data_IF_724016177446
#
_entry.id   IF_724016177446
#
_cell.length_a   1.000
_cell.length_b   1.000
_cell.length_c   1.000
_cell.angle_alpha   90.00
_cell.angle_beta   90.00
_cell.angle_gamma   90.00
#
_symmetry.space_group_name_H-M   'P 1'
#
loop_
_entity.id
_entity.type
_entity.pdbx_description
1 polymer ?
#
# COMPACT_ATOMS: atom_id res chain seq x y z
N UNK A 1 -39.97 7.47 20.33
CA UNK A 1 -38.93 8.11 18.91
C UNK A 1 -37.56 7.59 19.69
N UNK A 2 -37.05 6.37 19.21
CA UNK A 2 -35.69 5.99 19.47
C UNK A 2 -35.93 4.35 19.02
N UNK A 3 -36.29 4.05 17.91
CA UNK A 3 -36.37 3.20 17.12
C UNK A 3 -35.65 3.04 16.00
N UNK A 4 -34.56 3.99 15.61
CA UNK A 4 -33.69 4.61 14.32
C UNK A 4 -32.34 3.91 14.35
N UNK A 5 -31.52 3.51 15.17
CA UNK A 5 -30.05 2.94 15.15
C UNK A 5 -29.38 1.42 15.15
N UNK A 6 -30.64 0.52 14.67
CA UNK A 6 -30.31 -1.01 14.86
C UNK A 6 -30.31 -0.92 13.20
N UNK A 7 -29.79 -0.22 11.77
CA UNK A 7 -29.75 -0.82 11.05
C UNK A 7 -27.21 -1.27 10.86
N UNK A 8 -27.53 -2.00 12.01
CA UNK A 8 -26.16 -2.40 12.28
C UNK A 8 -26.30 -3.57 11.52
N UNK A 9 -26.21 -3.91 9.92
CA UNK A 9 -25.94 -5.00 9.40
C UNK A 9 -24.90 -5.56 9.89
N UNK A 10 -24.86 -6.48 10.44
CA UNK A 10 -24.05 -7.58 11.41
C UNK A 10 -23.19 -8.00 10.07
N UNK A 11 -22.26 -8.14 10.50
CA UNK A 11 -21.22 -8.49 9.53
C UNK A 11 -21.20 -9.83 9.73
N UNK A 12 -22.19 -10.64 8.89
CA UNK A 12 -21.73 -11.52 9.07
C UNK A 12 -20.73 -12.77 8.33
N UNK A 13 -19.68 -12.30 7.68
CA UNK A 13 -18.50 -12.58 7.41
C UNK A 13 -17.54 -13.07 8.25
N UNK A 14 -16.72 -14.56 8.49
CA UNK A 14 -15.76 -14.29 9.46
C UNK A 14 -14.74 -13.36 9.52
N UNK A 15 -14.20 -12.98 10.69
CA UNK A 15 -13.32 -11.81 10.09
C UNK A 15 -11.68 -12.61 10.07
N UNK A 16 -10.91 -12.55 9.05
CA UNK A 16 -9.58 -13.23 9.06
C UNK A 16 -8.36 -12.46 9.68
N UNK A 17 -8.77 -12.83 10.93
CA UNK A 17 -7.59 -12.49 11.93
C UNK A 17 -5.88 -12.53 11.60
N UNK A 18 -5.70 -13.65 10.88
CA UNK A 18 -4.28 -13.95 10.68
C UNK A 18 -3.79 -12.50 9.95
N UNK A 19 -4.78 -12.73 8.87
CA UNK A 19 -4.31 -11.58 7.71
C UNK A 19 -4.30 -10.05 8.39
N UNK A 20 -5.00 -9.75 9.55
CA UNK A 20 -4.43 -8.68 10.37
C UNK A 20 -2.99 -8.53 11.11
N UNK A 21 -2.49 -9.74 11.54
CA UNK A 21 -1.35 -9.90 11.90
C UNK A 21 -0.64 -9.75 11.33
N UNK A 22 -0.82 -10.09 10.09
CA UNK A 22 0.02 -10.46 8.92
C UNK A 22 0.64 -8.38 8.74
N UNK A 23 -0.47 -7.88 8.41
CA UNK A 23 -0.85 -6.20 8.38
C UNK A 23 0.55 -6.07 9.35
N UNK A 24 -0.01 -6.33 10.96
CA UNK A 24 1.21 -5.74 11.63
C UNK A 24 2.43 -6.31 11.40
N UNK A 25 2.80 -7.29 11.64
CA UNK A 25 4.26 -7.62 10.83
C UNK A 25 4.74 -6.76 9.54
N UNK A 26 4.16 -6.96 8.44
CA UNK A 26 4.71 -5.89 7.33
C UNK A 26 4.12 -4.52 7.73
N UNK A 27 3.73 -3.85 8.71
CA UNK A 27 3.95 -2.14 9.12
C UNK A 27 5.18 -1.88 10.17
N UNK A 28 5.48 -3.35 10.87
CA UNK A 28 6.59 -3.14 11.83
C UNK A 28 7.58 -3.48 10.54
N UNK A 29 8.10 -4.01 8.87
CA UNK A 29 9.07 -4.38 8.57
C UNK A 29 9.50 -2.98 7.78
N UNK A 30 8.27 -2.00 7.61
CA UNK A 30 8.23 -0.65 6.93
C UNK A 30 8.87 0.11 8.09
N UNK A 31 8.65 -0.07 9.13
CA UNK A 31 9.01 1.44 10.04
C UNK A 31 10.78 0.65 10.06
N UNK A 32 10.81 -0.53 10.32
CA UNK A 32 12.28 -0.77 10.65
C UNK A 32 13.27 -0.69 9.31
N UNK A 33 12.64 -1.15 8.14
CA UNK A 33 13.46 -0.70 7.11
C UNK A 33 13.92 0.92 6.86
N UNK A 34 12.69 1.78 6.95
CA UNK A 34 13.26 2.95 7.12
C UNK A 34 13.97 3.92 8.47
N UNK A 35 13.96 3.38 9.33
CA UNK A 35 14.86 3.35 10.47
C UNK A 35 16.39 3.31 10.03
N UNK A 36 16.33 1.87 9.69
CA UNK A 36 17.80 0.96 8.67
C UNK A 36 18.17 1.68 7.62
N UNK A 37 17.26 2.29 7.30
CA UNK A 37 17.41 3.12 5.82
C UNK A 37 18.74 4.34 6.00
N UNK A 38 18.56 5.23 7.24
CA UNK A 38 19.32 6.22 7.37
C UNK A 38 20.57 5.85 7.62
N UNK A 39 21.01 4.83 7.96
CA UNK A 39 22.66 4.53 8.63
C UNK A 39 22.97 3.40 7.11
N UNK A 40 22.21 3.48 6.21
CA UNK A 40 22.96 2.66 4.71
C UNK A 40 23.57 3.70 3.80
N UNK A 41 22.68 5.18 4.47
CA UNK A 41 23.61 6.32 3.42
C UNK A 41 23.04 5.70 1.68
N UNK A 42 22.10 5.38 1.71
CA UNK A 42 21.72 5.22 0.06
C UNK A 42 22.89 3.76 -0.28
N UNK A 43 23.53 3.23 0.77
CA UNK A 43 24.27 1.89 0.11
C UNK A 43 23.20 0.59 0.25
N UNK A 44 22.93 -0.39 -0.71
CA UNK A 44 22.30 -1.14 -0.51
C UNK A 44 22.70 -2.30 0.38
N UNK A 45 23.89 -2.17 0.40
CA UNK A 45 25.04 -3.43 0.90
C UNK A 45 24.98 -3.17 2.33
N UNK A 46 24.77 -2.02 3.38
CA UNK A 46 24.90 -1.87 4.20
C UNK A 46 23.35 -2.06 4.60
N UNK A 47 22.26 -2.30 3.97
CA UNK A 47 20.84 -2.01 4.77
C UNK A 47 20.58 -3.08 5.04
N UNK A 48 20.09 -3.64 6.20
CA UNK A 48 19.77 -5.11 6.00
C UNK A 48 18.23 -5.42 6.04
N UNK A 49 17.65 -4.65 5.94
CA UNK A 49 16.03 -4.95 5.18
C UNK A 49 16.10 -4.01 3.92
N UNK A 50 16.27 -4.79 2.52
CA UNK A 50 16.60 -4.35 1.43
C UNK A 50 15.22 -4.18 0.72
N UNK A 51 14.13 -5.33 0.90
CA UNK A 51 13.05 -5.19 0.41
C UNK A 51 11.82 -4.60 0.91
N UNK A 52 12.05 -3.49 2.11
CA UNK A 52 10.72 -3.48 3.10
C UNK A 52 10.10 -2.53 2.37
N UNK A 53 10.32 -2.17 0.84
CA UNK A 53 9.76 -1.35 0.41
C UNK A 53 8.12 -1.99 -0.43
N UNK A 54 8.50 -3.48 -0.80
CA UNK A 54 7.71 -4.37 -1.17
C UNK A 54 6.27 -4.33 -0.26
N UNK A 55 6.47 -4.11 0.91
CA UNK A 55 5.42 -4.27 1.76
C UNK A 55 4.05 -3.46 1.66
N UNK A 56 4.01 -2.53 0.41
CA UNK A 56 3.25 -1.27 0.24
C UNK A 56 2.44 -2.33 -1.02
N UNK A 57 3.20 -3.35 -1.81
CA UNK A 57 2.81 -4.00 -2.64
C UNK A 57 1.75 -5.30 -2.16
N UNK A 58 2.33 -5.62 -0.88
CA UNK A 58 1.55 -7.05 -0.08
C UNK A 58 0.15 -5.97 0.39
N UNK A 59 0.17 -5.04 1.13
CA UNK A 59 -1.23 -4.04 1.26
C UNK A 59 -1.97 -3.99 0.12
N UNK A 60 -1.63 -4.05 -1.13
CA UNK A 60 -2.19 -3.54 -2.24
C UNK A 60 -2.91 -4.88 -2.42
N UNK A 61 -2.15 -6.16 -2.47
CA UNK A 61 -3.01 -7.85 -2.57
C UNK A 61 -4.37 -7.67 -1.52
N UNK A 62 -3.69 -7.19 0.09
CA UNK A 62 -4.52 -7.50 0.97
C UNK A 62 -5.73 -6.69 0.68
N UNK A 63 -5.36 -5.58 0.55
CA UNK A 63 -6.98 -4.38 -0.23
C UNK A 63 -7.89 -5.14 -1.28
N UNK A 64 -7.36 -6.04 -2.07
CA UNK A 64 -7.71 -6.57 -3.30
C UNK A 64 -8.62 -7.35 -2.40
N UNK A 65 -7.57 -8.34 -1.94
CA UNK A 65 -8.55 -9.47 -1.56
C UNK A 65 -9.71 -8.99 -0.66
N UNK A 66 -9.65 -8.38 0.52
CA UNK A 66 -10.36 -8.27 1.58
C UNK A 66 -11.48 -7.30 0.93
N UNK A 67 -11.46 -6.27 0.14
CA UNK A 67 -12.56 -5.58 -0.46
C UNK A 67 -13.56 -6.24 -1.43
N UNK A 68 -13.36 -7.60 -2.52
CA UNK A 68 -13.73 -8.46 -2.70
C UNK A 68 -14.31 -9.31 -1.98
N UNK A 69 -13.66 -9.66 -0.94
CA UNK A 69 -14.24 -10.63 0.30
C UNK A 69 -15.61 -10.12 0.95
N UNK A 70 -15.38 -8.95 1.25
CA UNK A 70 -16.41 -8.03 2.40
C UNK A 70 -17.27 -7.55 0.99
N UNK A 71 -17.27 -7.36 0.10
CA UNK A 71 -18.08 -6.07 -0.38
C UNK A 71 -18.70 -7.11 -1.90
N UNK A 72 -18.46 -8.28 -2.31
CA UNK A 72 -18.54 -8.47 -3.60
C UNK A 72 -20.34 -9.19 -3.90
N UNK A 73 -21.04 -9.62 -2.89
CA UNK A 73 -22.06 -10.33 -2.40
C UNK A 73 -23.27 -9.07 -1.68
N UNK A 74 -22.35 -7.57 -1.69
CA UNK A 74 -23.65 -7.47 -0.87
C UNK A 74 -23.76 -5.91 -1.58
N UNK A 75 -23.55 -6.09 -3.20
CA UNK A 75 -24.02 -4.74 -4.12
C UNK A 75 -25.27 -4.79 -4.27
N UNK A 76 -26.59 -5.79 -4.43
CA UNK A 76 -27.43 -6.00 -4.43
C UNK A 76 -28.68 -5.26 -3.06
N UNK A 77 -27.99 -4.70 -2.10
CA UNK A 77 -28.21 -4.61 -0.69
C UNK A 77 -27.48 -2.94 -0.27
N UNK A 78 -26.64 -2.44 -0.88
CA UNK A 78 -25.46 -1.52 -0.54
C UNK A 78 -25.44 -0.74 -1.99
N UNK A 79 -25.49 0.74 -1.68
CA UNK A 79 -25.31 1.92 -2.66
C UNK A 79 -23.79 2.10 -2.79
N UNK A 80 -23.63 2.89 -3.26
CA UNK A 80 -22.03 3.45 -3.68
C UNK A 80 -22.40 4.67 -2.24
N UNK A 81 -23.01 5.32 -1.96
CA UNK A 81 -22.59 6.30 -1.10
C UNK A 81 -22.60 5.40 0.38
N UNK A 82 -22.91 4.53 0.45
CA UNK A 82 -22.96 3.19 1.50
C UNK A 82 -21.61 2.73 1.73
N UNK A 83 -21.19 2.32 0.91
CA UNK A 83 -19.87 2.02 0.19
C UNK A 83 -18.73 3.14 0.71
N UNK A 84 -18.58 3.99 0.27
CA UNK A 84 -17.99 5.08 0.04
C UNK A 84 -17.70 5.43 1.79
N UNK A 85 -19.30 5.67 2.57
CA UNK A 85 -18.90 5.91 3.37
C UNK A 85 -18.15 4.91 4.38
N UNK A 86 -18.44 3.57 4.38
CA UNK A 86 -17.65 2.75 5.19
C UNK A 86 -16.53 2.70 4.93
N UNK A 87 -16.03 3.02 3.55
CA UNK A 87 -14.46 3.31 3.46
C UNK A 87 -13.98 4.19 4.14
N UNK A 88 -14.59 5.46 3.81
CA UNK A 88 -13.98 7.08 4.77
C UNK A 88 -13.70 6.03 6.20
N UNK A 89 -14.88 6.07 6.67
CA UNK A 89 -14.90 5.63 8.16
C UNK A 89 -13.64 4.38 9.11
N UNK A 90 -13.17 3.90 8.04
CA UNK A 90 -12.28 2.55 8.28
C UNK A 90 -10.58 3.72 7.93
N UNK A 91 -10.63 4.11 6.66
CA UNK A 91 -9.13 4.89 6.27
C UNK A 91 -8.94 6.46 6.65
N UNK A 92 -9.83 7.49 6.90
CA UNK A 92 -9.71 8.16 6.98
C UNK A 92 -9.31 8.90 8.47
N UNK A 93 -9.60 8.43 9.74
CA UNK A 93 -9.08 8.14 10.74
C UNK A 93 -7.82 8.14 11.00
N UNK A 94 -7.23 7.15 10.40
CA UNK A 94 -5.77 7.04 10.38
C UNK A 94 -4.52 8.11 9.78
N UNK A 95 -5.37 8.41 8.36
CA UNK A 95 -5.21 9.48 7.70
C UNK A 95 -4.97 10.80 8.47
N UNK A 96 -6.25 11.41 9.47
CA UNK A 96 -6.22 12.19 10.05
C UNK A 96 -5.27 12.43 10.91
N UNK A 97 -4.95 11.12 11.87
CA UNK A 97 -3.71 10.78 12.86
C UNK A 97 -2.24 10.91 12.32
N UNK A 98 -2.07 10.71 11.29
CA UNK A 98 -0.81 10.59 10.46
C UNK A 98 -0.67 12.20 10.05
N UNK A 99 -1.44 12.77 9.82
CA UNK A 99 -1.01 14.24 9.65
C UNK A 99 -0.95 14.87 10.59
N UNK A 100 -1.89 15.03 11.75
CA UNK A 100 -1.40 15.37 13.17
C UNK A 100 -0.20 15.04 13.60
N UNK A 101 0.51 13.60 13.73
CA UNK A 101 1.51 13.25 13.81
C UNK A 101 3.08 13.82 13.46
N UNK A 102 2.49 13.66 12.46
CA UNK A 102 3.43 14.59 10.77
C UNK A 102 3.67 16.29 11.32
N UNK A 103 2.58 17.04 11.01
CA UNK A 103 2.85 18.39 11.84
C UNK A 103 3.28 18.18 13.18
N UNK A 104 3.01 17.69 13.83
CA UNK A 104 3.66 18.21 15.74
C UNK A 104 4.86 17.55 15.80
N UNK A 105 5.59 16.75 14.79
CA UNK A 105 6.57 16.37 14.78
C UNK A 105 7.78 16.82 13.42
N UNK A 106 7.35 17.83 12.56
CA UNK A 106 7.71 18.47 11.68
C UNK A 106 9.20 19.20 11.58
N UNK A 107 8.90 20.18 12.64
CA UNK A 107 10.32 20.98 13.38
C UNK A 107 11.53 20.22 13.42
N UNK A 108 10.95 19.06 14.00
CA UNK A 108 11.93 17.97 14.36
C UNK A 108 13.12 17.14 13.73
N UNK A 109 12.33 17.83 12.33
CA UNK A 109 12.87 16.82 11.13
C UNK A 109 14.33 17.40 10.54
N UNK A 110 14.53 18.62 11.08
CA UNK A 110 15.18 19.82 10.10
C UNK A 110 16.24 19.73 10.52
N UNK A 111 17.09 20.14 9.52
CA UNK A 111 18.60 20.03 9.69
C UNK A 111 19.44 19.55 8.46
N UNK A 112 20.48 18.76 7.97
CA UNK A 112 20.88 18.89 6.75
C UNK A 112 20.46 18.08 5.90
N UNK A 113 19.83 17.11 6.45
CA UNK A 113 18.84 16.13 5.36
C UNK A 113 17.57 16.52 5.13
N UNK A 114 17.20 17.66 5.65
CA UNK A 114 15.85 18.36 5.13
C UNK A 114 16.14 20.34 6.07
N UNK A 115 17.04 20.79 4.75
CA UNK A 115 17.42 22.14 5.14
C UNK A 115 16.05 23.19 5.32
N UNK A 116 15.22 22.88 4.28
CA UNK A 116 14.10 23.55 3.81
C UNK A 116 13.17 23.69 5.18
N UNK A 117 12.84 22.74 6.02
CA UNK A 117 12.30 22.98 7.54
C UNK A 117 11.53 23.59 7.72
N UNK A 118 13.61 24.21 8.49
CA UNK A 118 13.46 25.53 8.97
C UNK A 118 13.26 26.44 8.61
N UNK A 119 12.90 27.02 7.57
CA UNK A 119 12.49 28.09 6.93
C UNK A 119 10.87 28.11 6.31
N UNK A 120 10.55 26.93 6.97
CA UNK A 120 8.64 27.09 6.51
C UNK A 120 7.83 27.33 7.71
N UNK A 121 7.32 28.68 7.29
CA UNK A 121 6.13 29.22 8.33
C UNK A 121 5.31 28.51 8.73
N UNK A 122 4.45 28.61 10.08
CA UNK A 122 3.77 27.33 10.62
C UNK A 122 2.42 27.38 10.16
N UNK A 123 1.98 28.91 9.52
CA UNK A 123 0.97 28.48 8.63
C UNK A 123 1.00 27.86 7.25
N UNK A 124 2.23 28.01 7.18
CA UNK A 124 2.17 27.14 5.86
C UNK A 124 2.13 25.69 5.82
N UNK A 125 2.59 24.83 6.86
CA UNK A 125 3.12 24.07 7.88
C UNK A 125 1.34 23.53 8.35
N UNK A 126 0.26 24.43 8.43
CA UNK A 126 -0.94 23.80 9.05
C UNK A 126 -1.78 23.75 7.56
N UNK A 127 -1.56 24.77 6.85
CA UNK A 127 -1.75 24.44 5.46
C UNK A 127 -2.03 23.45 4.78
N UNK A 128 -0.71 22.76 4.83
CA UNK A 128 -0.18 21.79 4.17
C UNK A 128 -1.22 20.46 4.78
N UNK A 129 -1.18 20.44 6.31
CA UNK A 129 -2.23 19.62 7.19
C UNK A 129 -3.36 19.30 6.85
N UNK A 130 -4.21 20.98 6.75
CA UNK A 130 -5.76 20.86 6.15
C UNK A 130 -5.55 20.20 5.19
N UNK A 131 -4.95 20.12 3.86
CA UNK A 131 -4.97 19.50 2.60
C UNK A 131 -4.95 18.10 2.76
N UNK A 132 -3.59 17.81 3.81
CA UNK A 132 -3.15 16.44 3.98
C UNK A 132 -4.74 15.61 4.41
N UNK A 133 -5.39 16.21 5.81
CA UNK A 133 -6.91 15.45 5.98
C UNK A 133 -7.63 15.32 5.07
N UNK A 134 -7.72 15.85 3.73
CA UNK A 134 -8.91 15.20 2.51
C UNK A 134 -7.84 14.29 1.92
N UNK A 135 -6.25 13.98 1.91
CA UNK A 135 -6.00 13.16 1.15
C UNK A 135 -5.63 13.59 -0.36
N UNK A 136 -6.18 15.00 -0.47
CA UNK A 136 -5.64 15.29 -1.91
C UNK A 136 -4.50 15.61 -1.87
N UNK A 137 -3.34 15.44 -3.22
CA UNK A 137 -2.01 15.28 -3.25
C UNK A 137 -1.60 16.81 -3.53
N UNK A 138 -0.31 17.07 -3.13
CA UNK A 138 -0.05 18.61 -3.45
C UNK A 138 1.16 18.70 -4.27
N UNK A 139 1.10 19.70 -5.29
CA UNK A 139 2.07 19.58 -6.36
C UNK A 139 3.76 19.87 -5.80
N UNK A 140 4.73 19.62 -6.75
CA UNK A 140 6.17 19.54 -6.08
C UNK A 140 6.21 20.89 -5.45
N UNK A 141 5.82 22.09 -6.50
CA UNK A 141 5.75 23.46 -5.59
C UNK A 141 5.22 23.79 -4.14
N UNK A 142 4.52 22.95 -3.75
CA UNK A 142 3.89 22.93 -2.56
C UNK A 142 4.72 22.13 -1.37
N UNK A 143 5.70 21.40 -2.20
CA UNK A 143 6.32 20.36 -1.20
C UNK A 143 7.06 21.74 0.06
N UNK A 144 6.95 21.41 1.29
CA UNK A 144 7.27 21.56 2.63
C UNK A 144 8.95 21.32 2.85
N UNK A 145 8.57 19.59 2.66
CA UNK A 145 10.19 19.10 3.25
C UNK A 145 11.18 18.83 2.27
N UNK A 146 11.16 18.86 1.27
CA UNK A 146 12.30 19.40 0.37
C UNK A 146 12.53 18.45 -0.59
N UNK A 147 11.45 17.24 -0.67
CA UNK A 147 11.57 15.82 -1.20
C UNK A 147 10.88 15.44 -2.35
N UNK A 148 9.83 16.25 -2.44
CA UNK A 148 8.90 16.05 -3.63
C UNK A 148 7.78 15.01 -3.16
N UNK A 149 7.34 15.24 -2.02
CA UNK A 149 6.51 14.00 -1.80
C UNK A 149 5.16 15.19 -2.02
N UNK A 150 3.97 14.21 -2.43
CA UNK A 150 3.06 14.17 -2.70
C UNK A 150 1.98 14.46 -1.27
N UNK A 151 2.57 14.42 -0.31
CA UNK A 151 1.97 14.51 1.41
C UNK A 151 3.06 14.77 2.38
N UNK A 152 3.35 16.25 1.77
CA UNK A 152 4.95 16.50 2.79
C UNK A 152 4.68 16.07 4.41
N UNK A 153 3.27 15.81 5.05
CA UNK A 153 3.51 15.35 6.57
C UNK A 153 3.52 14.28 7.02
N UNK A 154 2.61 13.25 5.92
CA UNK A 154 2.81 11.91 6.03
C UNK A 154 3.37 11.28 4.52
N UNK A 155 4.94 11.21 4.62
CA UNK A 155 5.28 10.44 2.92
C UNK A 155 4.84 9.59 2.68
N UNK A 156 4.58 8.36 3.55
CA UNK A 156 3.60 6.94 3.45
C UNK A 156 2.52 7.23 2.81
N UNK A 157 2.01 8.27 2.97
CA UNK A 157 0.27 8.54 2.48
C UNK A 157 -0.01 8.08 0.67
N UNK A 158 0.68 8.19 0.57
CA UNK A 158 0.92 8.34 -0.81
C UNK A 158 0.03 7.21 -1.47
N UNK A 159 0.81 5.75 -0.60
CA UNK A 159 -0.09 4.79 -0.67
C UNK A 159 -1.74 4.56 -0.89
N UNK A 160 -2.31 5.16 0.11
CA UNK A 160 -3.46 5.64 0.70
C UNK A 160 -4.30 6.25 -0.38
N UNK A 161 -3.31 7.42 -0.96
CA UNK A 161 -4.14 8.10 -2.11
C UNK A 161 -4.32 7.09 -3.08
N UNK A 162 -3.17 6.01 -3.74
CA UNK A 162 -3.28 4.61 -4.58
C UNK A 162 -4.95 3.91 -4.28
N UNK A 163 -4.30 3.47 -2.94
CA UNK A 163 -5.87 2.40 -2.51
C UNK A 163 -7.00 3.23 -2.41
N UNK A 164 -6.93 4.88 -2.18
CA UNK A 164 -8.60 5.59 -2.45
C UNK A 164 -8.72 5.58 -4.23
N UNK A 165 -8.16 5.73 -5.23
CA UNK A 165 -8.31 5.35 -6.01
C UNK A 165 -8.57 4.06 -6.69
N UNK A 166 -8.01 2.81 -6.09
CA UNK A 166 -8.20 1.12 -6.01
C UNK A 166 -9.95 1.31 -5.87
N UNK A 167 -9.97 1.49 -4.26
CA UNK A 167 -11.76 1.73 -3.84
C UNK A 167 -12.33 1.96 -5.08
N UNK A 168 -12.28 3.05 -5.52
CA UNK A 168 -13.60 3.68 -6.63
C UNK A 168 -13.22 3.09 -7.68
N UNK A 169 -12.09 2.45 -8.44
CA UNK A 169 -12.20 1.94 -9.55
C UNK A 169 -12.93 0.45 -9.18
N UNK A 170 -13.06 -0.27 -8.07
CA UNK A 170 -13.47 -1.09 -8.06
C UNK A 170 -15.31 -0.98 -7.81
N UNK A 171 -15.69 -0.08 -6.90
CA UNK A 171 -17.08 0.01 -6.93
C UNK A 171 -17.83 0.40 -8.15
N UNK A 172 -16.66 1.59 -9.20
CA UNK A 172 -17.19 2.15 -10.35
C UNK A 172 -17.42 0.92 -11.17
N UNK A 173 -16.31 -0.16 -11.56
CA UNK A 173 -16.05 -0.94 -12.75
C UNK A 173 -15.22 -2.12 -12.29
N UNK A 174 -14.87 -2.29 -11.64
CA UNK A 174 -13.43 -3.80 -11.48
C UNK A 174 -14.62 -4.81 -10.80
N UNK A 175 -15.66 -4.41 -10.19
CA UNK A 175 -16.31 -5.56 -9.21
C UNK A 175 -17.20 -6.05 -10.34
N UNK A 176 -17.40 -5.21 -11.21
CA UNK A 176 -18.33 -5.84 -12.76
C UNK A 176 -17.70 -7.03 -13.80
N UNK A 177 -16.36 -7.03 -13.80
CA UNK A 177 -15.65 -7.30 -14.46
C UNK A 177 -15.98 -9.31 -13.94
N UNK A 178 -16.17 -9.98 -14.71
CA UNK A 178 -15.78 -11.53 -15.00
C UNK A 178 -14.31 -11.75 -14.70
N UNK A 179 -14.45 -12.89 -14.22
CA UNK A 179 -13.14 -13.32 -14.01
C UNK A 179 -12.00 -13.68 -14.82
N UNK A 180 -12.75 -13.77 -15.99
CA UNK A 180 -12.12 -14.26 -17.42
C UNK A 180 -11.08 -12.71 -17.65
N UNK A 181 -11.80 -11.34 -17.49
CA UNK A 181 -11.67 -10.11 -18.00
C UNK A 181 -10.48 -9.77 -16.82
N UNK A 182 -10.66 -9.97 -15.56
CA UNK A 182 -9.68 -9.30 -14.23
C UNK A 182 -8.33 -10.50 -14.47
N UNK A 183 -8.63 -11.50 -15.07
CA UNK A 183 -7.22 -12.67 -15.22
C UNK A 183 -6.33 -11.87 -16.69
N UNK A 184 -7.12 -11.70 -17.74
CA UNK A 184 -6.69 -10.54 -18.71
C UNK A 184 -5.54 -9.32 -18.27
N UNK A 185 -6.87 -8.67 -17.03
CA UNK A 185 -5.78 -7.41 -16.90
C UNK A 185 -5.05 -7.49 -15.76
N UNK A 186 -4.93 -8.89 -14.96
CA UNK A 186 -3.83 -8.88 -13.51
C UNK A 186 -2.45 -9.69 -14.67
N UNK A 187 -2.74 -10.04 -16.09
CA UNK A 187 -1.39 -10.78 -17.13
C UNK A 187 -0.62 -9.04 -17.31
N UNK A 188 -1.73 -8.39 -18.06
CA UNK A 188 -0.63 -7.19 -18.69
C UNK A 188 -0.33 -6.31 -17.51
N UNK A 189 -0.96 -6.23 -16.65
CA UNK A 189 -1.08 -5.91 -15.43
C UNK A 189 0.81 -5.85 -14.85
N UNK A 190 1.14 -7.48 -14.77
CA UNK A 190 2.17 -8.33 -14.35
C UNK A 190 3.29 -8.35 -15.40
N UNK A 191 2.94 -7.82 -16.68
CA UNK A 191 4.11 -7.76 -17.52
C UNK A 191 4.62 -6.24 -17.31
N UNK A 192 3.55 -5.14 -17.06
CA UNK A 192 4.38 -3.79 -16.92
C UNK A 192 4.74 -3.42 -15.73
N UNK A 193 4.45 -4.98 -14.51
CA UNK A 193 5.48 -4.58 -13.26
C UNK A 193 6.85 -5.29 -13.62
N UNK A 194 6.46 -6.27 -14.87
CA UNK A 194 7.88 -7.02 -14.64
C UNK A 194 9.11 -6.01 -15.76
N UNK A 195 8.21 -5.20 -16.23
CA UNK A 195 8.98 -4.40 -17.59
C UNK A 195 9.36 -3.48 -17.06
N UNK A 196 8.57 -2.64 -16.25
CA UNK A 196 9.04 -1.65 -15.37
C UNK A 196 10.05 -2.23 -14.00
N UNK A 197 10.04 -2.85 -13.43
CA UNK A 197 10.94 -3.47 -12.36
C UNK A 197 12.58 -3.92 -12.92
N UNK A 198 12.15 -4.27 -14.06
CA UNK A 198 13.79 -4.99 -14.61
C UNK A 198 14.52 -4.19 -15.56
N UNK A 199 13.54 -2.85 -15.95
CA UNK A 199 14.28 -1.67 -16.48
C UNK A 199 14.79 -0.91 -15.62
N UNK A 200 14.16 -0.87 -14.45
CA UNK A 200 14.54 0.49 -13.22
C UNK A 200 15.63 -0.27 -11.96
N UNK A 201 15.59 -1.56 -11.93
CA UNK A 201 16.03 -2.42 -11.00
C UNK A 201 15.42 -2.81 -9.80
N UNK A 202 14.42 -1.97 -9.49
CA UNK A 202 13.45 -1.96 -8.26
C UNK A 202 11.69 -1.55 -8.86
N UNK A 203 11.01 -1.61 -7.38
CA UNK A 203 9.76 -0.67 -7.78
C UNK A 203 10.11 0.33 -6.43
N UNK A 204 10.97 0.88 -6.21
CA UNK A 204 10.85 2.27 -5.30
C UNK A 204 10.35 3.67 -5.83
N UNK A 205 9.13 3.59 -5.66
CA UNK A 205 8.36 4.63 -6.68
C UNK A 205 6.97 4.91 -6.06
N UNK A 206 6.19 5.98 -6.64
CA UNK A 206 4.83 6.55 -6.38
C UNK A 206 4.39 8.01 -5.35
N UNK A 207 5.76 8.48 -4.86
CA UNK A 207 5.38 9.21 -3.52
C UNK A 207 5.55 10.98 -4.25
N UNK A 208 5.22 11.07 -5.74
CA UNK A 208 5.25 12.64 -6.14
C UNK A 208 4.17 12.13 -7.17
N UNK A 209 3.65 13.55 -7.82
CA UNK A 209 3.26 14.10 -8.85
C UNK A 209 3.64 14.42 -10.21
N UNK A 210 4.92 13.78 -10.51
CA UNK A 210 5.80 13.95 -11.42
C UNK A 210 4.74 12.59 -12.37
N UNK A 211 4.69 12.69 -13.77
CA UNK A 211 4.85 11.75 -14.63
C UNK A 211 4.90 10.16 -14.61
N UNK A 212 6.66 10.02 -13.91
CA UNK A 212 7.12 9.28 -13.61
C UNK A 212 6.92 8.54 -12.79
N UNK A 213 6.65 9.02 -11.12
CA UNK A 213 6.24 8.50 -9.97
C UNK A 213 4.94 8.22 -9.99
N UNK A 214 3.80 8.96 -10.81
CA UNK A 214 2.85 8.29 -11.00
C UNK A 214 2.73 6.88 -11.90
N UNK A 215 3.30 6.99 -12.71
CA UNK A 215 3.37 5.66 -13.27
C UNK A 215 3.96 4.65 -12.91
N UNK A 216 4.67 4.75 -11.60
CA UNK A 216 5.27 3.80 -11.00
C UNK A 216 4.22 3.28 -9.96
N UNK A 217 3.66 4.19 -9.25
CA UNK A 217 2.83 4.17 -8.26
C UNK A 217 1.28 3.42 -8.48
N UNK A 218 0.53 3.65 -10.33
CA UNK A 218 -0.33 3.11 -10.40
C UNK A 218 0.09 1.25 -10.93
N UNK A 219 1.55 1.34 -11.59
CA UNK A 219 1.75 0.08 -11.75
C UNK A 219 1.98 -0.96 -10.75
N UNK A 220 2.22 -0.14 -9.83
CA UNK A 220 2.11 -0.88 -8.22
C UNK A 220 0.81 -1.28 -7.44
N UNK A 221 0.03 -0.63 -8.12
CA UNK A 221 -1.09 -0.56 -7.52
C UNK A 221 -1.84 -1.79 -8.00
N UNK A 222 -1.70 -1.70 -9.65
CA UNK A 222 -2.63 -2.50 -10.59
C UNK A 222 -2.87 -3.50 -10.83
N UNK A 223 -1.46 -4.65 -10.55
CA UNK A 223 -1.49 -6.09 -10.73
C UNK A 223 -1.85 -6.26 -9.17
N UNK A 224 -1.44 -6.13 -7.87
CA UNK A 224 -1.59 -6.77 -6.61
C UNK A 224 -2.94 -6.59 -5.97
N UNK A 225 -3.63 -5.41 -6.26
CA UNK A 225 -4.84 -5.27 -5.97
C UNK A 225 -6.04 -6.36 -7.22
N UNK A 226 -5.60 -6.41 -7.98
CA UNK A 226 -6.71 -7.30 -9.15
C UNK A 226 -6.59 -8.87 -8.55
N UNK A 227 -5.22 -9.15 -8.54
CA UNK A 227 -4.66 -10.33 -7.79
C UNK A 227 -4.97 -10.78 -6.91
N UNK A 228 -5.01 -9.76 -5.99
CA UNK A 228 -6.00 -9.80 -4.46
C UNK A 228 -7.71 -10.53 -4.87
N UNK A 229 -8.03 -9.58 -5.66
CA UNK A 229 -9.61 -9.58 -6.02
C UNK A 229 -10.04 -11.15 -6.42
N UNK A 230 -8.85 -11.39 -7.70
CA UNK A 230 -8.63 -13.13 -8.32
C UNK A 230 -8.62 -14.12 -6.95
N UNK A 231 -7.84 -13.88 -6.29
CA UNK A 231 -7.72 -15.14 -5.24
C UNK A 231 -9.08 -14.91 -4.11
N UNK A 232 -9.56 -13.65 -3.92
CA UNK A 232 -10.78 -13.91 -2.77
C UNK A 232 -12.04 -14.65 -4.11
N UNK A 233 -12.16 -14.35 -5.15
CA UNK A 233 -13.08 -15.02 -6.22
C UNK A 233 -13.07 -16.35 -6.34
N UNK A 234 -11.78 -16.73 -6.46
CA UNK A 234 -11.20 -18.00 -7.71
C UNK A 234 -11.32 -19.03 -6.23
N UNK A 235 -10.16 -18.50 -5.30
CA UNK A 235 -9.87 -19.47 -4.31
C UNK A 235 -10.21 -19.54 -3.43
N UNK A 236 -10.67 -20.77 -2.56
CA UNK A 236 -11.71 -21.36 -1.29
C UNK A 236 -10.08 -21.48 -0.43
N UNK A 237 -10.08 -20.89 0.79
CA UNK A 237 -9.10 -21.26 1.82
C UNK A 237 -9.09 -22.73 2.03
N UNK A 238 -8.01 -22.91 2.18
CA UNK A 238 -7.72 -24.31 2.76
C UNK A 238 -7.75 -24.23 4.54
N UNK A 239 -7.29 -25.43 4.87
CA UNK A 239 -6.79 -25.43 6.50
C UNK A 239 -5.53 -25.67 6.81
N UNK A 240 -4.64 -24.66 7.27
CA UNK A 240 -3.08 -25.03 6.98
C UNK A 240 -2.96 -24.87 8.59
N UNK A 241 -2.40 -25.47 9.11
CA UNK A 241 -1.69 -25.63 10.87
C UNK A 241 -0.34 -24.37 11.09
N UNK A 242 -0.49 -23.29 11.81
CA UNK A 242 0.47 -22.43 12.23
C UNK A 242 0.20 -21.50 10.65
N UNK A 243 -0.51 -21.00 9.68
CA UNK A 243 -0.67 -20.19 8.81
C UNK A 243 -0.06 -18.73 9.06
N UNK A 244 -0.06 -18.02 10.42
CA UNK A 244 0.45 -16.94 10.73
C UNK A 244 1.71 -17.03 10.78
N UNK A 245 2.16 -18.09 11.38
CA UNK A 245 4.12 -18.09 11.48
C UNK A 245 4.68 -18.54 10.54
N UNK A 246 4.11 -19.09 9.74
CA UNK A 246 4.84 -19.26 8.08
C UNK A 246 4.42 -18.18 7.31
N UNK A 247 3.46 -17.35 7.23
CA UNK A 247 3.28 -16.43 6.56
C UNK A 247 4.35 -15.55 7.25
N UNK A 248 4.46 -15.10 8.31
CA UNK A 248 5.38 -14.10 8.98
C UNK A 248 7.12 -13.88 8.54
N UNK A 249 7.25 -15.35 8.61
CA UNK A 249 8.85 -15.74 8.44
C UNK A 249 8.96 -15.49 7.11
N UNK A 250 7.95 -16.16 6.20
CA UNK A 250 8.02 -15.62 5.16
C UNK A 250 8.27 -14.18 4.41
N UNK A 251 7.64 -13.09 4.70
CA UNK A 251 7.41 -11.85 4.92
C UNK A 251 8.93 -10.99 5.23
N UNK A 252 9.49 -11.57 6.59
CA UNK A 252 10.83 -11.43 6.93
C UNK A 252 11.87 -11.77 6.40
N UNK A 253 11.70 -13.18 5.57
CA UNK A 253 13.00 -13.55 4.42
C UNK A 253 12.96 -12.56 3.02
N UNK A 254 11.32 -12.50 2.77
CA UNK A 254 11.40 -11.54 1.65
C UNK A 254 12.00 -10.32 1.46
N UNK A 255 11.57 -9.56 2.93
CA UNK A 255 12.46 -8.20 3.04
C UNK A 255 13.64 -8.49 3.12
N UNK A 256 13.98 -9.12 4.22
CA UNK A 256 15.81 -9.30 4.08
C UNK A 256 16.55 -9.84 3.51
N UNK A 257 16.17 -10.24 2.54
CA UNK A 257 16.71 -10.86 1.21
C UNK A 257 18.01 -9.43 0.69
N UNK A 258 19.32 -10.02 0.89
CA UNK A 258 20.08 -8.81 0.21
C UNK A 258 19.93 -8.44 -1.09
N UNK A 259 19.90 -6.88 -1.42
CA UNK A 259 19.85 -6.53 -2.82
C UNK A 259 20.80 -7.45 -3.94
N UNK A 260 19.50 -8.51 -4.74
CA UNK A 260 19.87 -9.06 -5.65
C UNK A 260 20.72 -8.66 -7.38
N UNK A 261 21.85 -9.60 -7.38
CA UNK A 261 22.61 -8.84 -8.69
C UNK A 261 23.61 -8.10 -8.17
N UNK A 262 23.66 -7.05 -7.10
CA UNK A 262 24.60 -6.19 -6.90
C UNK A 262 24.49 -4.67 -7.74
N UNK A 263 25.53 -4.56 -8.09
CA UNK A 263 25.80 -3.25 -8.60
C UNK A 263 25.60 -3.35 -10.31
N UNK A 264 25.69 -4.09 -10.93
CA UNK A 264 25.57 -4.26 -12.13
C UNK A 264 24.77 -5.52 -12.81
N UNK A 265 24.15 -6.10 -12.12
CA UNK A 265 23.05 -6.73 -12.45
C UNK A 265 21.58 -6.13 -11.76
N UNK A 266 21.61 -4.80 -11.88
CA UNK A 266 20.16 -4.35 -11.67
C UNK A 266 18.92 -5.15 -12.02
N UNK A 267 18.75 -5.79 -12.96
CA UNK A 267 17.32 -6.06 -13.76
C UNK A 267 17.02 -7.47 -12.74
N UNK A 268 18.30 -7.88 -12.17
CA UNK A 268 18.13 -9.37 -10.99
C UNK A 268 17.21 -8.60 -9.72
N UNK A 269 17.40 -7.83 -9.55
CA UNK A 269 16.94 -7.41 -8.07
C UNK A 269 15.33 -6.80 -8.66
N UNK A 270 15.45 -5.92 -9.91
CA UNK A 270 14.07 -6.31 -10.31
C UNK A 270 13.11 -7.23 -10.70
N UNK A 271 13.77 -8.07 -11.44
CA UNK A 271 12.71 -9.32 -11.61
C UNK A 271 12.30 -10.04 -10.10
N UNK A 272 13.35 -10.17 -9.26
CA UNK A 272 12.88 -10.57 -7.58
C UNK A 272 12.27 -9.70 -7.29
N UNK A 273 11.58 -8.53 -7.57
CA UNK A 273 10.44 -7.84 -6.50
C UNK A 273 9.63 -7.85 -7.61
N UNK A 274 9.51 -8.49 -8.80
CA UNK A 274 8.63 -8.46 -9.79
C UNK A 274 8.00 -10.09 -9.20
N UNK A 275 8.47 -10.95 -9.13
CA UNK A 275 8.21 -12.53 -8.18
C UNK A 275 7.83 -12.10 -7.26
N UNK A 276 8.22 -11.58 -6.29
CA UNK A 276 7.57 -11.42 -5.04
C UNK A 276 5.93 -10.96 -4.69
N UNK A 277 6.24 -10.10 -5.92
CA UNK A 277 4.82 -9.62 -5.85
C UNK A 277 3.67 -10.29 -6.56
N UNK A 278 4.23 -10.92 -7.55
CA UNK A 278 3.53 -12.05 -8.64
C UNK A 278 3.40 -12.65 -8.23
N UNK A 279 3.96 -13.87 -7.15
CA UNK A 279 4.01 -14.72 -7.03
C UNK A 279 3.68 -15.27 -5.12
N UNK A 280 5.07 -14.52 -4.23
CA UNK A 280 4.89 -14.66 -2.89
C UNK A 280 4.05 -13.93 -2.35
N UNK A 281 3.71 -12.94 -2.62
CA UNK A 281 2.15 -12.02 -1.73
C UNK A 281 1.06 -12.65 -1.68
N UNK A 282 0.23 -12.92 -3.24
CA UNK A 282 -0.50 -14.10 -3.27
C UNK A 282 -0.82 -15.08 -2.68
N UNK A 283 0.24 -15.66 -2.23
CA UNK A 283 0.34 -16.97 -1.49
C UNK A 283 0.96 -16.96 -0.08
N UNK A 284 1.20 -15.78 0.25
CA UNK A 284 1.25 -15.52 1.79
C UNK A 284 -0.18 -14.97 2.10
N UNK A 285 -1.51 -14.45 1.14
CA UNK A 285 -2.56 -13.90 1.46
C UNK A 285 -3.38 -15.35 1.32
N UNK A 286 -3.22 -16.22 0.29
CA UNK A 286 -3.79 -17.51 0.15
C UNK A 286 -3.74 -18.59 1.74
N UNK A 287 -2.08 -18.23 1.97
CA UNK A 287 -2.15 -19.07 2.91
C UNK A 287 -2.78 -18.42 4.16
N UNK A 288 -2.43 -17.46 4.67
CA UNK A 288 -2.92 -16.25 5.82
C UNK A 288 -4.40 -16.77 5.73
N UNK A 289 -5.05 -16.55 4.47
CA UNK A 289 -6.69 -16.77 4.72
C UNK A 289 -7.11 -18.17 5.13
N UNK A 290 -5.82 -19.27 4.63
CA UNK A 290 -6.47 -20.59 5.20
C UNK A 290 -6.16 -21.33 6.42
#
# INVERSE_FOLDING_TARGET
MNQVLETAYKDSKSHYHILDGLRGVAAVMVVLFHILEIFSNGDHSKQLINHGYLAVDFFFVLSGFVIAYAYDDRWSKMSLKEFAKRRLIRLHPMIIIGMIVGAATFYFQGGNLYPMIDDVPVVTMLLIMFIGFTLIPVPPSMDIRGWVEMHPLNGPAWSLFFEYIANICYALFLRKFSNTVLIVIAFLAGGLLIHMAVTHGDIIGGWSLYPEQLRIGFTRLAYPFIAGMLLSRLIKPANIRQAFLICSILLLVVFCIPWVGGHDAKWMNGLYDSLIVILVFPLIVYLGAS
#
